data_IF_930408701153
#
_entry.id   IF_930408701153
#
_cell.length_a   1.000
_cell.length_b   1.000
_cell.length_c   1.000
_cell.angle_alpha   90.00
_cell.angle_beta   90.00
_cell.angle_gamma   90.00
#
_symmetry.space_group_name_H-M   'P 1'
#
loop_
_entity.id
_entity.type
_entity.pdbx_description
1 polymer ?
#
# COMPACT_ATOMS: atom_id res chain seq x y z
N UNK A 1 -7.98 7.25 -23.84
CA UNK A 1 -8.56 7.52 -22.09
C UNK A 1 -9.13 5.65 -22.04
N UNK A 2 -9.13 5.40 -20.67
CA UNK A 2 -10.22 4.41 -20.24
C UNK A 2 -10.74 4.45 -18.45
N UNK A 3 -11.74 3.61 -19.00
CA UNK A 3 -12.83 3.80 -17.94
C UNK A 3 -12.43 2.91 -16.57
N UNK A 4 -12.26 3.48 -15.49
CA UNK A 4 -11.81 2.50 -14.17
C UNK A 4 -13.61 2.32 -13.46
N UNK A 5 -14.06 1.49 -13.36
CA UNK A 5 -15.51 0.84 -12.40
C UNK A 5 -15.07 -0.06 -11.21
N UNK A 6 -15.36 0.86 -9.96
CA UNK A 6 -15.22 -0.44 -9.02
C UNK A 6 -16.75 -0.20 -8.19
N UNK A 7 -16.71 -1.01 -6.99
CA UNK A 7 -17.66 -1.56 -6.59
C UNK A 7 -17.39 -0.56 -4.91
N UNK A 8 -18.17 0.06 -3.97
CA UNK A 8 -18.17 0.86 -2.85
C UNK A 8 -19.48 0.32 -2.34
N UNK A 9 -19.36 0.47 -0.44
CA UNK A 9 -20.70 0.85 0.13
C UNK A 9 -21.09 2.06 -0.42
N UNK A 10 -22.77 1.99 -0.60
CA UNK A 10 -23.35 3.31 -0.81
C UNK A 10 -23.09 4.15 0.12
N UNK A 11 -23.40 4.37 1.70
CA UNK A 11 -23.50 4.98 2.58
C UNK A 11 -21.80 5.81 2.96
N UNK A 12 -21.17 4.83 2.41
CA UNK A 12 -19.46 5.16 2.34
C UNK A 12 -19.25 6.35 1.07
N UNK A 13 -20.09 5.58 -0.21
CA UNK A 13 -19.98 6.78 -1.40
C UNK A 13 -20.56 8.32 -0.99
N UNK A 14 -22.31 8.51 -0.27
CA UNK A 14 -22.34 9.80 -0.35
C UNK A 14 -21.67 10.43 0.78
N UNK A 15 -20.60 9.58 1.50
CA UNK A 15 -20.15 10.86 2.70
C UNK A 15 -19.08 11.08 2.38
N UNK A 16 -18.37 10.57 1.39
CA UNK A 16 -16.96 11.16 1.38
C UNK A 16 -16.83 11.67 -0.29
N UNK A 17 -17.87 11.90 -0.66
CA UNK A 17 -18.48 12.77 -1.69
C UNK A 17 -19.14 14.06 -1.17
N UNK A 18 -19.52 13.74 -0.18
CA UNK A 18 -20.18 15.48 0.36
C UNK A 18 -18.44 16.12 0.77
N UNK A 19 -17.98 15.35 1.80
CA UNK A 19 -16.66 16.01 2.11
C UNK A 19 -15.57 16.36 1.06
N UNK A 20 -15.13 15.95 -0.38
CA UNK A 20 -14.63 16.16 -1.17
C UNK A 20 -15.59 16.98 -1.96
N UNK A 21 -16.62 17.54 -2.03
CA UNK A 21 -17.74 18.61 -2.48
C UNK A 21 -17.60 19.90 -1.32
N UNK A 22 -17.03 19.50 -0.09
CA UNK A 22 -16.94 20.89 0.84
C UNK A 22 -15.43 21.01 0.92
N UNK A 23 -14.48 20.25 0.23
CA UNK A 23 -13.12 20.47 0.35
C UNK A 23 -13.07 21.24 -1.53
N UNK A 24 -13.91 21.42 -2.24
CA UNK A 24 -14.07 21.90 -3.83
C UNK A 24 -13.31 20.77 -4.74
N UNK A 25 -13.04 19.37 -4.10
CA UNK A 25 -12.41 18.83 -4.76
C UNK A 25 -13.71 18.01 -5.98
N UNK A 26 -13.15 17.52 -7.27
CA UNK A 26 -14.09 16.44 -8.03
C UNK A 26 -13.62 15.13 -7.56
N UNK A 27 -14.53 14.14 -7.57
CA UNK A 27 -14.00 12.60 -6.88
C UNK A 27 -13.62 11.93 -8.30
N UNK A 28 -13.75 12.39 -9.53
CA UNK A 28 -12.71 11.83 -10.47
C UNK A 28 -11.26 12.56 -10.71
N UNK A 29 -10.89 14.14 -10.07
CA UNK A 29 -9.42 14.37 -9.50
C UNK A 29 -8.88 13.63 -8.40
N UNK A 30 -9.60 13.52 -7.73
CA UNK A 30 -9.29 12.77 -6.62
C UNK A 30 -8.72 11.33 -7.11
N UNK A 31 -9.52 10.27 -7.85
CA UNK A 31 -9.06 9.18 -7.89
C UNK A 31 -8.06 9.54 -8.83
N UNK A 32 -8.30 10.18 -9.78
CA UNK A 32 -7.29 10.21 -10.59
C UNK A 32 -5.71 10.60 -10.37
N UNK A 33 -5.32 11.80 -9.29
CA UNK A 33 -4.31 11.98 -8.50
C UNK A 33 -3.97 10.90 -7.87
N UNK A 34 -5.05 10.17 -6.94
CA UNK A 34 -4.23 8.90 -6.57
C UNK A 34 -4.04 8.05 -7.48
N UNK A 35 -4.01 7.47 -8.76
CA UNK A 35 -3.60 6.34 -9.55
C UNK A 35 -2.16 7.36 -9.57
N UNK A 36 -2.46 8.68 -9.91
CA UNK A 36 -1.06 9.56 -10.54
C UNK A 36 0.48 9.07 -9.27
N UNK A 37 0.02 9.68 -8.19
CA UNK A 37 1.07 8.72 -7.17
C UNK A 37 1.34 7.61 -7.01
N UNK A 38 0.72 6.62 -7.27
CA UNK A 38 1.20 5.43 -7.20
C UNK A 38 1.84 5.08 -8.64
N UNK A 39 1.79 5.63 -9.81
CA UNK A 39 2.32 5.75 -11.49
C UNK A 39 3.86 6.28 -10.93
N UNK A 40 3.55 7.48 -9.98
CA UNK A 40 5.13 8.41 -10.29
C UNK A 40 5.69 7.83 -8.74
N UNK A 41 5.50 7.20 -7.65
CA UNK A 41 5.88 6.72 -6.60
C UNK A 41 6.30 5.54 -6.06
N UNK A 42 5.25 4.33 -6.95
CA UNK A 42 5.20 3.39 -6.40
C UNK A 42 4.88 3.01 -5.38
N UNK A 43 4.36 3.59 -3.94
CA UNK A 43 3.63 3.77 -3.20
C UNK A 43 2.34 3.98 -3.29
N UNK A 44 1.08 3.24 -2.11
CA UNK A 44 -0.05 3.85 -1.37
C UNK A 44 0.31 4.97 -1.31
N UNK A 45 -0.28 6.19 -0.92
CA UNK A 45 -0.55 7.27 -0.65
C UNK A 45 -1.08 7.35 1.21
N UNK A 46 -2.01 6.07 1.17
CA UNK A 46 -2.40 5.54 2.02
C UNK A 46 -2.54 4.36 2.49
N UNK A 47 -1.11 4.36 3.77
CA UNK A 47 -1.54 2.58 4.46
C UNK A 47 -2.72 1.98 5.68
N UNK A 48 -2.54 1.10 5.29
CA UNK A 48 -4.09 0.61 6.26
C UNK A 48 -2.90 -0.30 7.17
N UNK A 49 -1.65 -0.33 7.14
CA UNK A 49 -1.06 -1.16 8.24
C UNK A 49 0.00 0.08 8.59
N UNK A 50 0.07 -0.15 10.25
CA UNK A 50 0.42 0.64 10.96
C UNK A 50 2.19 0.05 10.83
N UNK A 51 2.51 -0.25 9.48
CA UNK A 51 3.69 -1.00 9.65
C UNK A 51 4.50 0.58 8.94
N UNK A 52 5.50 0.84 9.44
CA UNK A 52 6.70 1.73 8.67
C UNK A 52 7.48 1.73 7.42
N UNK A 53 7.78 2.18 6.47
CA UNK A 53 7.97 1.61 5.30
C UNK A 53 9.94 0.98 5.54
N UNK A 54 10.55 1.22 6.86
CA UNK A 54 11.80 0.29 6.80
C UNK A 54 11.03 -0.94 7.35
N UNK A 55 9.78 -1.18 8.40
CA UNK A 55 9.32 -2.42 8.50
C UNK A 55 8.35 -3.51 7.08
N UNK A 56 8.20 -2.51 6.21
CA UNK A 56 7.75 -3.05 4.92
C UNK A 56 8.66 -3.76 4.26
N UNK A 57 9.72 -3.01 4.18
CA UNK A 57 11.25 -3.41 3.61
C UNK A 57 12.02 -4.70 3.79
N UNK A 58 11.93 -5.12 5.61
CA UNK A 58 12.33 -5.89 6.03
C UNK A 58 11.22 -7.21 6.05
N UNK A 59 10.29 -7.00 5.93
CA UNK A 59 9.19 -7.93 5.74
C UNK A 59 9.41 -8.67 4.29
N UNK A 60 9.69 -7.65 3.18
CA UNK A 60 10.03 -8.16 1.53
C UNK A 60 11.29 -9.39 1.70
N UNK A 61 12.24 -8.59 2.68
CA UNK A 61 13.39 -9.65 2.74
C UNK A 61 13.30 -10.41 3.46
N UNK A 62 12.22 -10.72 4.64
CA UNK A 62 12.13 -12.06 5.17
C UNK A 62 11.27 -12.88 4.27
N UNK A 63 10.08 -12.32 3.26
CA UNK A 63 9.69 -13.21 2.69
C UNK A 63 10.70 -13.61 1.45
N UNK A 64 10.89 -12.96 1.34
CA UNK A 64 12.22 -13.96 -0.14
C UNK A 64 13.05 -14.93 0.44
N UNK A 65 13.61 -14.51 1.67
CA UNK A 65 14.76 -15.54 2.42
C UNK A 65 13.82 -16.73 2.51
N UNK A 66 12.51 -16.92 3.43
CA UNK A 66 11.74 -18.13 3.77
C UNK A 66 10.95 -18.81 2.34
N UNK A 67 11.02 -18.13 1.27
CA UNK A 67 10.95 -18.70 0.30
C UNK A 67 11.91 -19.23 -0.59
N UNK A 68 12.87 -18.91 -0.56
CA UNK A 68 13.91 -19.19 -1.26
C UNK A 68 15.57 -19.64 -0.20
N UNK A 69 15.05 -20.86 1.06
CA UNK A 69 15.79 -21.13 2.14
C UNK A 69 17.31 -21.94 1.72
N UNK A 70 17.64 -21.97 0.83
CA UNK A 70 18.49 -23.06 0.35
C UNK A 70 19.82 -22.83 0.45
N UNK A 71 20.45 -21.16 1.47
CA UNK A 71 21.79 -21.22 1.43
C UNK A 71 22.32 -19.89 2.42
N UNK A 72 20.91 -19.99 3.66
CA UNK A 72 20.95 -18.86 4.65
C UNK A 72 20.57 -19.11 6.47
N UNK A 73 20.38 -20.52 6.34
CA UNK A 73 20.27 -21.01 7.73
C UNK A 73 21.38 -22.02 8.17
N UNK A 74 22.58 -21.34 8.39
CA UNK A 74 23.06 -22.83 9.54
C UNK A 74 22.69 -22.65 11.19
N UNK A 75 23.05 -23.57 11.40
CA UNK A 75 22.86 -24.16 12.71
C UNK A 75 24.00 -23.69 13.88
N UNK A 76 23.65 -22.52 14.53
CA UNK A 76 24.77 -21.87 14.95
C UNK A 76 24.17 -22.08 17.05
N UNK A 77 25.40 -21.94 17.50
CA UNK A 77 25.11 -22.03 18.91
C UNK A 77 25.34 -20.56 19.28
N UNK A 78 25.36 -20.26 20.36
CA UNK A 78 25.37 -19.02 21.46
C UNK A 78 27.03 -18.60 21.60
N UNK A 79 27.78 -19.57 21.15
CA UNK A 79 29.19 -19.63 21.40
C UNK A 79 29.64 -18.92 20.06
N UNK A 80 28.95 -19.41 18.80
CA UNK A 80 29.28 -18.89 17.50
C UNK A 80 29.00 -17.57 17.25
N UNK A 81 28.18 -17.04 17.93
CA UNK A 81 27.94 -15.71 17.47
C UNK A 81 28.88 -14.64 17.74
#
# INVERSE_FOLDING_TARGET
MATVNFRVDEALKEKSYSILKEQGIAPTEFFTNILEYIATTGKLPVQKALLSEEDADLLALVRKRVNDPKEMFEEVTLDDL
#
